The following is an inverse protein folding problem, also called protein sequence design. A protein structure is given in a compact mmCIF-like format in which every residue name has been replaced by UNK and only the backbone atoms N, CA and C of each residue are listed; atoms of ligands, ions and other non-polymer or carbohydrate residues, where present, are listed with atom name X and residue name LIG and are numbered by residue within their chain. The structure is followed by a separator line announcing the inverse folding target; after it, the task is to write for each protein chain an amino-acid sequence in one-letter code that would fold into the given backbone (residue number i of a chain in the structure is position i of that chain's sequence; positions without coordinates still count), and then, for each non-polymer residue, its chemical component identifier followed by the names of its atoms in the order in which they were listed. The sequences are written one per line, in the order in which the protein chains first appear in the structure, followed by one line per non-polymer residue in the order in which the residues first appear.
data_IF_846392595463
#
_entry.id   IF_846392595463
#
_cell.length_a   1.000
_cell.length_b   1.000
_cell.length_c   1.000
_cell.angle_alpha   90.00
_cell.angle_beta   90.00
_cell.angle_gamma   90.00
#
_symmetry.space_group_name_H-M   'P 1'
#
loop_
_entity.id
_entity.type
_entity.pdbx_description
1 polymer ?
#
# COMPACT_ATOMS: atom_id res chain seq x y z
N UNK A 1 4.11 3.71 9.71
CA UNK A 1 3.15 3.25 8.92
C UNK A 1 2.08 4.70 8.98
N UNK A 2 2.21 5.41 7.47
CA UNK A 2 1.68 6.55 6.89
C UNK A 2 0.29 5.91 5.69
N UNK A 3 -0.77 6.48 5.86
CA UNK A 3 -1.91 6.49 5.36
C UNK A 3 -1.74 7.95 5.18
N UNK A 4 -2.02 8.46 3.52
CA UNK A 4 -2.45 9.47 3.13
C UNK A 4 -3.40 9.06 2.82
N UNK A 5 -5.19 9.96 3.07
CA UNK A 5 -5.99 9.81 2.23
C UNK A 5 -6.25 11.76 1.48
N UNK A 6 -7.10 11.15 -0.03
CA UNK A 6 -7.16 12.14 -0.95
C UNK A 6 -8.39 12.57 -1.68
N UNK A 7 -9.44 12.73 -1.55
CA UNK A 7 -11.15 12.51 -2.02
C UNK A 7 -11.34 11.01 -1.70
N UNK A 8 -11.36 10.32 -3.01
CA UNK A 8 -11.68 9.06 -2.68
C UNK A 8 -10.82 7.99 -2.97
N UNK A 9 -9.16 8.50 -2.85
CA UNK A 9 -8.30 7.44 -3.18
C UNK A 9 -7.15 7.37 -2.01
N UNK A 10 -6.90 6.25 -1.67
CA UNK A 10 -6.12 5.87 -0.50
C UNK A 10 -4.81 5.59 -0.80
N UNK A 11 -3.79 6.09 -0.30
CA UNK A 11 -2.39 5.85 -0.73
C UNK A 11 -1.24 5.43 0.66
N UNK A 12 -0.79 4.40 0.36
CA UNK A 12 0.31 3.60 1.18
C UNK A 12 1.84 4.28 1.40
N UNK A 13 2.63 5.11 2.23
CA UNK A 13 3.82 5.12 1.85
C UNK A 13 4.53 3.85 1.35
N UNK A 14 5.73 3.97 0.39
CA UNK A 14 6.09 2.96 -0.06
C UNK A 14 7.39 2.28 0.81
N UNK A 15 7.70 3.66 1.72
CA UNK A 15 8.82 3.06 2.50
C UNK A 15 8.07 1.82 3.82
N UNK A 16 6.96 2.50 4.62
CA UNK A 16 5.88 0.92 4.75
C UNK A 16 6.13 -0.10 4.34
N UNK A 17 5.90 -0.01 3.35
CA UNK A 17 5.57 -1.21 2.53
C UNK A 17 6.67 -2.38 2.49
N UNK A 18 7.93 -1.15 2.23
CA UNK A 18 9.27 -2.25 2.32
C UNK A 18 9.78 -2.67 3.77
N UNK A 19 9.28 -1.94 4.85
CA UNK A 19 9.62 -1.88 6.23
C UNK A 19 8.91 -3.66 6.39
N UNK A 20 7.51 -3.31 6.19
CA UNK A 20 6.38 -4.73 6.11
C UNK A 20 6.61 -5.86 5.46
N UNK A 21 7.59 -5.79 4.39
CA UNK A 21 7.69 -7.21 3.89
C UNK A 21 9.44 -7.00 3.57
N UNK A 22 10.35 -6.97 4.43
CA UNK A 22 11.76 -6.92 4.82
C UNK A 22 12.05 -8.10 3.65
N UNK A 23 13.37 -7.70 2.80
CA UNK A 23 13.87 -8.44 1.85
C UNK A 23 13.35 -9.01 0.21
N UNK A 24 11.77 -8.38 0.31
CA UNK A 24 11.20 -8.74 -0.96
C UNK A 24 12.20 -7.73 -2.07
N UNK A 25 12.04 -8.14 -2.67
CA UNK A 25 13.10 -7.59 -4.13
C UNK A 25 11.72 -6.48 -4.75
N UNK A 26 12.60 -5.22 -5.14
CA UNK A 26 11.77 -4.27 -6.12
C UNK A 26 11.35 -4.28 -7.42
N UNK A 27 10.48 -4.99 -7.74
CA UNK A 27 10.42 -5.64 -9.31
C UNK A 27 9.97 -4.73 -10.28
N UNK A 28 10.39 -4.55 -11.37
CA UNK A 28 10.08 -3.57 -12.58
C UNK A 28 8.68 -3.48 -12.52
N UNK A 29 7.93 -4.03 -12.42
CA UNK A 29 6.24 -3.98 -12.15
C UNK A 29 5.81 -3.18 -11.37
N UNK A 30 6.61 -2.85 -9.94
CA UNK A 30 6.44 -1.90 -8.76
C UNK A 30 7.19 -0.91 -9.31
N UNK A 31 8.48 -0.54 -10.12
CA UNK A 31 9.26 0.82 -10.28
C UNK A 31 8.01 1.47 -11.35
N UNK A 32 7.47 0.62 -12.21
CA UNK A 32 6.51 1.51 -13.74
C UNK A 32 5.28 1.96 -12.23
N UNK A 33 4.47 1.25 -11.89
CA UNK A 33 3.33 1.58 -11.09
C UNK A 33 3.24 3.41 -10.71
N UNK A 34 2.73 4.28 -11.36
CA UNK A 34 1.88 5.56 -10.65
C UNK A 34 2.84 5.81 -9.45
N UNK A 35 3.35 6.42 -8.98
CA UNK A 35 3.69 6.80 -7.67
C UNK A 35 3.36 8.70 -7.31
N UNK A 36 3.24 8.64 -5.88
CA UNK A 36 3.05 10.83 -5.89
C UNK A 36 3.92 10.65 -5.10
N UNK A 37 4.90 12.11 -4.73
CA UNK A 37 5.71 12.58 -4.14
C UNK A 37 5.34 13.48 -3.45
N UNK A 38 5.56 13.23 -1.74
CA UNK A 38 5.03 13.97 -1.07
C UNK A 38 5.58 14.30 0.42
N UNK A 39 6.25 15.73 0.36
CA UNK A 39 7.20 15.83 1.36
C UNK A 39 8.66 14.94 1.74
N UNK A 40 8.97 14.72 0.37
CA UNK A 40 10.20 13.66 0.00
C UNK A 40 9.81 11.83 0.07
N UNK A 41 8.39 11.81 0.59
CA UNK A 41 7.84 10.28 0.69
C UNK A 41 7.07 10.12 -0.43
N UNK A 42 7.35 8.47 -0.99
CA UNK A 42 6.76 7.96 -1.89
C UNK A 42 5.29 7.34 -1.43
N UNK A 43 4.62 7.70 -2.21
CA UNK A 43 2.93 6.84 -2.15
C UNK A 43 2.61 6.35 -3.14
N UNK A 44 2.17 5.15 -3.22
CA UNK A 44 1.58 4.58 -3.94
C UNK A 44 -0.18 3.89 -3.99
N UNK A 45 -0.83 4.19 -4.59
CA UNK A 45 -2.16 4.20 -4.63
C UNK A 45 -2.30 2.67 -4.35
N UNK A 46 -3.40 2.26 -2.99
CA UNK A 46 -3.95 0.76 -2.62
C UNK A 46 -4.26 -0.12 -3.44
N UNK A 47 -4.91 0.47 -4.54
CA UNK A 47 -5.71 -0.21 -5.75
C UNK A 47 -4.47 -0.90 -6.61
N UNK A 48 -3.32 0.21 -6.85
CA UNK A 48 -2.35 -0.08 -7.46
C UNK A 48 -1.29 -1.54 -7.05
N UNK A 49 -1.18 -0.97 -5.58
CA UNK A 49 -0.64 -1.49 -4.50
C UNK A 49 -0.75 -3.53 -4.72
N UNK A 50 -2.37 -3.35 -4.55
CA UNK A 50 -2.82 -4.74 -4.57
C UNK A 50 -2.03 -5.65 -5.91
N UNK A 51 -1.83 -5.30 -7.04
CA UNK A 51 -1.36 -5.50 -8.30
C UNK A 51 0.01 -6.41 -7.23
N UNK A 52 0.91 -5.51 -7.07
CA UNK A 52 1.98 -5.87 -6.45
C UNK A 52 2.06 -7.07 -5.76
N UNK A 53 1.42 -7.62 -4.84
CA UNK A 53 0.92 -9.19 -4.31
C UNK A 53 1.04 -9.80 -5.39
N UNK A 54 0.35 -9.61 -6.63
CA UNK A 54 0.24 -11.27 -7.69
C UNK A 54 1.42 -11.07 -8.55
N UNK A 55 2.40 -9.61 -8.68
CA UNK A 55 3.77 -9.65 -9.38
C UNK A 55 4.65 -10.51 -8.71
N UNK A 56 4.73 -10.36 -6.86
CA UNK A 56 5.55 -11.13 -5.79
C UNK A 56 5.16 -12.69 -6.21
N UNK A 57 4.08 -12.81 -6.20
CA UNK A 57 3.85 -14.06 -5.65
C UNK A 57 4.55 -15.12 -7.64
N UNK A 58 4.07 -14.52 -8.15
CA UNK A 58 4.31 -14.69 -9.76
C UNK A 58 6.06 -14.99 -10.08
N UNK A 59 6.50 -13.98 -9.22
CA UNK A 59 8.19 -14.27 -8.99
C UNK A 59 8.80 -15.08 -8.31
N UNK A 60 8.04 -15.60 -7.43
CA UNK A 60 8.46 -16.66 -6.57
C UNK A 60 8.52 -16.13 -4.97
N UNK A 61 8.20 -15.10 -4.80
CA UNK A 61 7.98 -13.87 -3.40
C UNK A 61 6.97 -14.19 -3.01
N UNK A 62 6.53 -15.60 -2.52
CA UNK A 62 5.14 -15.82 -2.05
C UNK A 62 4.84 -15.08 -0.31
N UNK A 63 6.60 -15.04 0.62
CA UNK A 63 5.73 -14.72 1.74
C UNK A 63 5.93 -12.93 1.80
N UNK A 64 6.55 -12.44 0.94
CA UNK A 64 6.69 -11.26 0.53
C UNK A 64 4.95 -10.73 0.02
N UNK A 65 4.46 -11.45 -1.04
CA UNK A 65 2.99 -11.82 -1.64
C UNK A 65 2.42 -11.14 -0.33
N UNK A 66 2.23 -12.57 0.58
CA UNK A 66 1.55 -12.44 1.84
C UNK A 66 1.28 -11.24 2.65
N UNK A 67 2.60 -11.02 3.14
CA UNK A 67 3.07 -10.08 4.12
C UNK A 67 2.37 -8.38 3.23
N UNK A 68 2.62 -8.61 1.68
CA UNK A 68 2.02 -7.12 1.23
C UNK A 68 0.52 -7.34 1.45
N UNK A 69 -0.27 -8.52 1.28
CA UNK A 69 -2.05 -8.87 1.61
C UNK A 69 -2.24 -8.56 2.42
N UNK A 70 -1.68 -9.13 3.57
CA UNK A 70 -2.02 -8.60 5.17
C UNK A 70 -2.00 -6.92 5.31
N UNK A 71 -0.91 -6.69 4.77
CA UNK A 71 -0.88 -4.71 5.15
C UNK A 71 -2.11 -4.13 4.39
N UNK A 72 -2.32 -4.40 2.77
CA UNK A 72 -3.27 -4.00 2.20
C UNK A 72 -4.64 -4.24 2.82
N UNK A 73 -4.51 -5.34 3.31
CA UNK A 73 -6.30 -5.77 4.23
C UNK A 73 -6.19 -4.43 5.10
N UNK A 74 -4.93 -4.87 5.99
CA UNK A 74 -5.19 -4.18 7.47
C UNK A 74 -5.63 -2.41 7.62
N UNK A 75 -4.77 -2.01 6.14
CA UNK A 75 -4.76 -0.75 5.39
C UNK A 75 -6.20 -0.17 5.11
N UNK A 76 -7.05 -1.46 4.41
CA UNK A 76 -8.36 -1.21 4.35
C UNK A 76 -9.48 -0.94 5.26
N UNK A 77 -9.00 -1.55 6.53
CA UNK A 77 -10.71 -1.98 7.59
C UNK A 77 -10.10 -0.48 8.33
N UNK A 78 -8.60 0.29 8.38
CA UNK A 78 -8.54 1.17 9.18
C UNK A 78 -9.25 2.64 8.41
N UNK A 79 -8.78 2.56 7.12
CA UNK A 79 -9.68 3.74 6.14
C UNK A 79 -10.90 3.45 6.15
N UNK A 80 -11.83 2.34 6.35
CA UNK A 80 -13.03 2.02 6.46
C UNK A 80 -13.56 2.75 7.61
N UNK A 81 -12.87 2.48 8.90
CA UNK A 81 -13.15 2.77 10.31
C UNK A 81 -12.94 4.46 10.37
N UNK A 82 -11.70 4.82 10.04
CA UNK A 82 -11.52 6.49 10.13
C UNK A 82 -12.68 7.05 8.98
N UNK A 83 -13.49 6.48 7.93
CA UNK A 83 -14.21 6.99 6.99
C UNK A 83 -15.52 7.40 8.08
N UNK A 84 -16.49 5.94 8.48
CA UNK A 84 -16.90 6.11 8.94
C UNK A 84 -17.15 6.71 10.36
N UNK A 85 -16.03 6.84 11.22
CA UNK A 85 -16.11 7.73 12.13
C UNK A 85 -16.02 8.90 12.18
N UNK A 86 -15.30 9.24 11.02
CA UNK A 86 -15.00 10.65 10.07
C UNK A 86 -16.29 11.19 9.97
N UNK A 87 -17.00 10.95 9.67
CA UNK A 87 -18.45 10.92 8.79
C UNK A 87 -19.67 11.54 10.41
N UNK A 88 -19.20 10.93 11.47
CA UNK A 88 -20.02 11.10 12.51
C UNK A 88 -19.79 12.21 13.46
N UNK A 89 -18.91 12.87 12.79
CA UNK A 89 -18.31 14.00 14.04
C UNK A 89 -18.68 15.59 13.51
N UNK A 90 -20.01 15.36 12.05
CA UNK A 90 -20.09 16.51 11.21
C UNK A 90 -21.47 16.58 11.20
#
# INVERSE_FOLDING_TARGET
MTIALSRRKTYLSIGDVMATIPRSPWLDGMAATPQKMISHERYVDLASAAKWSQLLERAGHKESAQGLTSLLSWTSKEVEEIRTTGNERL
#
